data_IF_737130903232
#
_entry.id   IF_737130903232
#
_cell.length_a   1.000
_cell.length_b   1.000
_cell.length_c   1.000
_cell.angle_alpha   90.00
_cell.angle_beta   90.00
_cell.angle_gamma   90.00
#
_symmetry.space_group_name_H-M   'P 1'
#
loop_
_entity.id
_entity.type
_entity.pdbx_description
1 polymer ?
#
# COMPACT_ATOMS: atom_id res chain seq x y z
N UNK A 1 11.36 -0.33 -22.59
CA UNK A 1 10.30 0.83 -23.18
C UNK A 1 9.21 0.63 -21.89
N UNK A 2 8.94 1.37 -20.88
CA UNK A 2 7.71 1.94 -20.10
C UNK A 2 6.56 2.60 -20.92
N UNK A 3 5.91 1.51 -21.09
CA UNK A 3 4.49 2.25 -21.87
C UNK A 3 3.65 3.17 -20.99
N UNK A 4 3.97 4.63 -20.86
CA UNK A 4 3.09 5.17 -20.04
C UNK A 4 1.59 5.43 -20.66
N UNK A 5 0.96 4.97 -20.66
CA UNK A 5 -0.52 5.16 -21.15
C UNK A 5 -0.92 6.51 -20.99
N UNK A 6 -1.33 6.79 -21.73
CA UNK A 6 -2.20 8.33 -21.39
C UNK A 6 -3.46 7.96 -20.74
N UNK A 7 -3.87 8.39 -19.75
CA UNK A 7 -5.48 7.87 -19.17
C UNK A 7 -5.75 9.70 -18.86
N UNK A 8 -5.98 10.27 -19.54
CA UNK A 8 -6.65 11.72 -18.97
C UNK A 8 -7.78 11.76 -17.98
N UNK A 9 -8.23 10.99 -17.46
CA UNK A 9 -9.38 10.69 -16.69
C UNK A 9 -9.42 9.57 -15.49
N UNK A 10 -9.05 10.00 -14.39
CA UNK A 10 -9.21 8.53 -13.27
C UNK A 10 -10.48 8.88 -12.39
N UNK A 11 -11.78 7.93 -13.57
CA UNK A 11 -12.74 8.07 -13.23
C UNK A 11 -13.46 7.26 -11.96
N UNK A 12 -12.51 5.90 -11.65
CA UNK A 12 -12.41 5.28 -10.36
C UNK A 12 -13.35 4.45 -11.38
N UNK A 13 -13.54 3.98 -12.48
CA UNK A 13 -14.38 2.93 -13.23
C UNK A 13 -13.47 1.95 -13.59
N UNK A 14 -13.66 0.67 -13.33
CA UNK A 14 -13.07 -0.21 -14.12
C UNK A 14 -14.43 -1.04 -15.46
N UNK A 15 -13.98 -0.06 -16.08
CA UNK A 15 -14.39 -0.08 -17.58
C UNK A 15 -13.83 -0.85 -18.69
N UNK A 16 -14.17 -0.80 -20.09
CA UNK A 16 -13.31 -1.14 -21.15
C UNK A 16 -12.06 -0.77 -21.13
N UNK A 17 -11.84 0.13 -20.95
CA UNK A 17 -10.54 1.23 -21.39
C UNK A 17 -9.24 -0.08 -20.18
N UNK A 18 -9.65 0.50 -19.08
CA UNK A 18 -9.29 -0.25 -17.31
C UNK A 18 -8.88 -1.56 -17.70
N UNK A 19 -9.70 -2.19 -18.16
CA UNK A 19 -9.45 -3.36 -18.45
C UNK A 19 -9.00 -3.98 -19.44
N UNK A 20 -8.80 -3.19 -20.74
CA UNK A 20 -7.40 -3.56 -21.35
C UNK A 20 -6.32 -3.19 -21.20
N UNK A 21 -6.28 -1.97 -20.53
CA UNK A 21 -4.61 -1.91 -19.62
C UNK A 21 -4.30 -2.72 -18.78
N UNK A 22 -5.17 -3.58 -18.15
CA UNK A 22 -4.91 -4.62 -17.25
C UNK A 22 -4.30 -5.77 -17.93
N UNK A 23 -4.91 -5.95 -19.08
CA UNK A 23 -4.22 -7.20 -20.50
C UNK A 23 -3.30 -6.70 -20.61
N UNK A 24 -3.06 -6.18 -21.10
CA UNK A 24 -1.67 -5.42 -21.87
C UNK A 24 -0.68 -5.72 -21.08
N UNK A 25 -0.75 -5.25 -19.68
CA UNK A 25 0.02 -5.39 -18.47
C UNK A 25 0.43 -6.73 -18.14
N UNK A 26 -0.94 -7.46 -17.84
CA UNK A 26 -1.12 -8.73 -17.62
C UNK A 26 0.09 -9.87 -18.94
N UNK A 27 0.09 -9.08 -20.01
CA UNK A 27 1.14 -9.66 -20.84
C UNK A 27 2.66 -9.26 -21.27
N UNK A 28 2.60 -8.15 -20.88
CA UNK A 28 4.05 -7.55 -20.59
C UNK A 28 4.62 -8.03 -19.56
N UNK A 29 3.98 -8.77 -18.16
CA UNK A 29 4.23 -9.53 -17.29
C UNK A 29 4.35 -10.82 -17.10
N UNK A 30 3.83 -11.32 -18.40
CA UNK A 30 3.66 -13.50 -18.10
C UNK A 30 3.12 -13.57 -17.72
N UNK A 31 2.11 -13.09 -17.07
CA UNK A 31 0.80 -13.61 -16.19
C UNK A 31 -0.60 -13.71 -17.51
N UNK A 32 -1.47 -14.49 -16.66
CA UNK A 32 -2.65 -15.28 -17.19
C UNK A 32 -3.49 -13.83 -17.77
N UNK A 33 -3.87 -13.63 -19.02
CA UNK A 33 -4.81 -12.51 -19.41
C UNK A 33 -5.66 -12.90 -19.73
N UNK A 34 -6.47 -11.92 -18.12
CA UNK A 34 -7.81 -12.38 -17.95
C UNK A 34 -8.44 -11.47 -17.76
N UNK A 35 -7.80 -10.24 -17.60
CA UNK A 35 -7.92 -8.68 -17.27
C UNK A 35 -8.54 -8.97 -15.70
N UNK A 36 -8.08 -9.54 -15.20
CA UNK A 36 -8.70 -9.47 -13.89
C UNK A 36 -7.65 -9.29 -12.47
N UNK A 37 -7.71 -7.82 -11.92
CA UNK A 37 -6.76 -7.66 -11.03
C UNK A 37 -6.97 -8.70 -9.66
N UNK A 38 -6.28 -10.10 -9.56
CA UNK A 38 -5.94 -10.79 -8.86
C UNK A 38 -4.83 -10.31 -7.91
N UNK A 39 -4.69 -11.46 -7.23
CA UNK A 39 -3.22 -11.29 -6.48
C UNK A 39 -1.96 -11.03 -7.35
N UNK A 40 -2.01 -12.50 -8.20
CA UNK A 40 -0.89 -12.01 -9.03
C UNK A 40 -0.43 -10.88 -9.89
N UNK A 41 -1.43 -10.40 -10.48
CA UNK A 41 -1.54 -8.93 -10.66
C UNK A 41 -1.19 -7.61 -9.97
N UNK A 42 -1.35 -7.88 -8.80
CA UNK A 42 -1.39 -6.69 -7.37
C UNK A 42 -0.34 -6.91 -7.45
N UNK A 43 0.44 -8.43 -7.39
CA UNK A 43 2.07 -8.83 -6.86
C UNK A 43 2.84 -8.19 -7.85
N UNK A 44 2.70 -7.86 -9.37
CA UNK A 44 3.57 -7.71 -10.28
C UNK A 44 3.42 -5.68 -10.74
N UNK A 45 2.23 -5.21 -9.97
CA UNK A 45 2.19 -3.74 -9.77
C UNK A 45 3.33 -3.44 -9.45
N UNK A 46 4.25 -1.95 -10.26
CA UNK A 46 5.37 -1.50 -9.68
C UNK A 46 4.49 -0.87 -8.65
N UNK A 47 5.67 -0.39 -7.56
CA UNK A 47 5.48 0.75 -6.79
C UNK A 47 5.21 1.87 -6.93
N UNK A 48 3.87 2.84 -6.69
CA UNK A 48 3.03 4.16 -6.91
C UNK A 48 4.59 4.97 -6.69
N UNK A 49 5.22 5.46 -7.55
CA UNK A 49 6.12 6.69 -7.06
C UNK A 49 5.67 8.03 -6.71
N UNK A 50 4.36 7.98 -5.93
CA UNK A 50 3.93 9.07 -4.92
C UNK A 50 3.46 8.32 -3.81
N UNK A 51 3.96 7.34 -3.39
CA UNK A 51 3.61 6.57 -2.14
C UNK A 51 4.82 6.91 -1.23
N UNK A 52 4.83 7.48 -0.20
CA UNK A 52 5.63 7.73 0.81
C UNK A 52 6.47 6.02 1.55
N UNK A 53 7.37 6.17 0.97
CA UNK A 53 8.27 4.93 1.62
C UNK A 53 8.88 5.33 3.01
N UNK A 54 8.25 4.92 4.02
CA UNK A 54 9.26 4.57 5.60
C UNK A 54 9.37 3.84 6.03
N UNK A 55 10.60 3.72 6.59
CA UNK A 55 10.98 2.46 7.30
C UNK A 55 11.90 3.06 8.53
N UNK A 56 12.52 1.90 9.63
CA UNK A 56 13.37 2.25 10.47
C UNK A 56 14.46 3.12 10.05
N UNK A 57 14.63 4.15 11.08
CA UNK A 57 15.61 5.54 11.51
C UNK A 57 15.05 6.83 10.55
N UNK A 58 13.99 6.67 9.78
CA UNK A 58 13.52 7.84 9.65
C UNK A 58 12.37 8.49 10.71
N UNK A 59 12.13 9.85 10.90
CA UNK A 59 11.68 11.05 11.53
C UNK A 59 11.10 11.52 10.85
N UNK A 60 9.32 11.97 11.04
CA UNK A 60 9.07 12.67 10.20
C UNK A 60 7.69 12.64 10.73
N UNK A 61 6.78 14.09 10.14
CA UNK A 61 5.05 14.14 10.56
C UNK A 61 4.02 12.65 10.30
N UNK A 62 4.63 12.17 8.42
CA UNK A 62 4.25 11.20 8.37
C UNK A 62 4.06 9.68 9.45
N UNK A 63 5.30 9.71 9.89
CA UNK A 63 5.66 8.45 10.82
C UNK A 63 4.80 8.44 12.08
N UNK A 64 4.48 9.91 12.93
CA UNK A 64 3.32 10.25 13.65
C UNK A 64 1.61 9.91 13.10
N UNK A 65 1.73 10.08 12.02
CA UNK A 65 0.69 9.44 11.21
C UNK A 65 -0.06 8.14 11.10
N UNK A 66 1.64 7.28 10.52
CA UNK A 66 1.95 5.64 10.93
C UNK A 66 1.42 4.83 12.30
N UNK A 67 2.29 5.73 13.00
CA UNK A 67 2.06 5.21 14.51
C UNK A 67 0.75 5.20 15.15
N UNK A 68 -0.22 6.37 15.20
CA UNK A 68 -1.19 6.64 15.25
C UNK A 68 -2.41 5.58 14.30
N UNK A 69 -2.30 5.69 13.11
CA UNK A 69 -2.91 4.91 12.49
C UNK A 69 -3.03 3.02 12.79
N UNK A 70 -1.45 2.70 13.31
CA UNK A 70 -1.34 0.93 13.73
C UNK A 70 -1.63 1.15 15.37
N UNK A 71 -2.08 1.92 16.07
CA UNK A 71 -2.69 2.01 17.18
C UNK A 71 -4.27 1.63 16.65
N UNK A 72 -4.77 2.07 16.06
CA UNK A 72 -5.84 1.58 15.73
C UNK A 72 -6.15 0.10 15.13
N UNK A 73 -5.26 -0.27 15.32
CA UNK A 73 -5.24 -2.28 14.35
C UNK A 73 -5.28 -2.89 16.24
N UNK A 74 -6.23 -4.04 15.61
CA UNK A 74 -6.06 -4.57 17.15
C UNK A 74 -4.91 -5.41 17.39
N UNK A 75 -4.47 -5.27 18.92
CA UNK A 75 -3.22 -5.74 19.16
C UNK A 75 -1.85 -5.83 18.57
N UNK A 76 -1.47 -4.22 18.01
CA UNK A 76 -0.63 -3.68 17.59
C UNK A 76 -0.52 -2.30 18.15
N UNK A 77 0.82 -2.06 19.24
CA UNK A 77 1.59 -0.66 19.80
C UNK A 77 2.36 -0.47 18.81
N UNK A 78 2.92 0.61 18.54
CA UNK A 78 4.36 0.87 18.42
C UNK A 78 4.79 1.70 19.15
N UNK A 79 4.03 1.90 19.88
CA UNK A 79 4.36 3.13 21.63
C UNK A 79 4.13 4.31 21.40
N UNK A 80 4.66 5.35 21.47
CA UNK A 80 4.97 6.84 21.50
C UNK A 80 4.38 7.22 20.43
N UNK A 81 3.56 8.13 20.06
CA UNK A 81 3.34 8.62 18.01
C UNK A 81 4.18 9.90 18.49
N UNK A 82 5.87 9.91 18.77
CA UNK A 82 6.82 10.90 18.28
C UNK A 82 7.46 10.78 17.57
N UNK A 83 6.76 10.66 16.02
CA UNK A 83 7.14 10.84 15.16
C UNK A 83 8.61 10.06 14.62
N UNK A 84 9.13 9.10 15.75
CA UNK A 84 10.60 8.53 15.82
C UNK A 84 10.22 6.84 15.06
N UNK A 85 10.54 6.53 13.92
CA UNK A 85 10.51 5.44 13.21
C UNK A 85 11.76 4.12 14.56
N UNK A 86 11.12 4.24 15.51
CA UNK A 86 12.26 3.19 16.44
C UNK A 86 11.64 1.35 16.39
N UNK A 87 12.51 1.12 17.16
CA UNK A 87 12.26 -0.27 17.42
C UNK A 87 11.10 -0.99 17.47
N UNK A 88 9.93 -0.18 18.35
CA UNK A 88 8.99 -0.48 18.57
C UNK A 88 7.97 -0.25 17.58
N UNK A 89 7.86 0.72 16.69
CA UNK A 89 6.90 0.94 15.06
C UNK A 89 7.61 0.50 14.15
N UNK A 90 8.83 -0.24 14.17
CA UNK A 90 9.47 -1.49 13.40
C UNK A 90 8.56 -2.84 13.37
N UNK A 91 8.31 -3.27 14.88
CA UNK A 91 7.84 -4.35 14.90
C UNK A 91 6.43 -4.32 15.23
N UNK A 92 6.16 -3.23 15.28
CA UNK A 92 4.67 -2.79 15.18
C UNK A 92 4.13 -3.12 13.30
N UNK A 93 5.26 -2.64 12.79
CA UNK A 93 4.98 -2.49 11.05
C UNK A 93 5.09 -4.17 10.97
N UNK A 94 6.12 -4.55 11.49
CA UNK A 94 5.94 -6.32 11.32
C UNK A 94 4.82 -6.73 11.37
N UNK A 95 4.60 -6.77 12.67
CA UNK A 95 3.44 -7.29 13.32
C UNK A 95 2.22 -6.86 12.45
N UNK A 96 1.17 -5.97 11.70
CA UNK A 96 1.11 -5.55 10.93
C UNK A 96 0.95 -6.58 9.60
N UNK A 97 1.93 -6.16 8.80
CA UNK A 97 2.23 -6.92 7.58
C UNK A 97 2.02 -8.52 7.84
N UNK A 98 2.55 -9.17 9.01
CA UNK A 98 2.00 -10.19 9.22
C UNK A 98 0.57 -10.36 9.16
N UNK A 99 0.02 -9.68 9.88
CA UNK A 99 -1.67 -10.26 10.33
C UNK A 99 -2.48 -9.40 8.87
N UNK A 100 -1.51 -8.77 7.79
CA UNK A 100 -2.16 -8.65 6.68
C UNK A 100 -1.84 -10.21 5.29
N UNK A 101 -0.95 -10.38 5.90
CA UNK A 101 -0.33 -11.78 5.04
C UNK A 101 0.48 -11.23 3.60
N UNK A 102 1.19 -9.75 4.04
CA UNK A 102 1.79 -9.34 2.73
C UNK A 102 3.33 -9.37 3.37
N UNK A 103 4.33 -9.19 2.30
CA UNK A 103 5.90 -9.16 2.79
C UNK A 103 6.01 -8.91 4.09
N UNK A 104 6.80 -9.06 5.49
CA UNK A 104 7.16 -9.13 6.36
C UNK A 104 8.67 -8.26 6.13
N UNK A 105 8.61 -7.00 5.31
CA UNK A 105 10.11 -6.39 5.21
C UNK A 105 10.31 -5.20 6.99
N UNK A 106 9.04 -4.71 7.09
CA UNK A 106 9.68 -3.42 7.85
C UNK A 106 9.68 -2.21 7.27
N UNK A 107 9.37 -2.08 6.42
CA UNK A 107 8.98 -0.97 5.17
C UNK A 107 7.42 -0.98 4.74
N UNK A 108 7.58 0.58 4.93
CA UNK A 108 5.83 0.89 4.84
C UNK A 108 6.08 1.38 3.43
N UNK A 109 5.49 0.83 2.08
CA UNK A 109 5.49 1.11 1.11
C UNK A 109 3.93 0.64 0.69
N UNK A 110 3.82 0.54 -0.41
CA UNK A 110 1.97 0.46 -1.38
C UNK A 110 1.72 -1.01 -0.33
N UNK A 111 2.73 -1.97 -0.53
CA UNK A 111 1.92 -3.28 0.56
C UNK A 111 1.29 -3.34 1.34
N UNK A 112 1.70 -2.11 1.91
CA UNK A 112 1.39 -2.16 3.97
C UNK A 112 0.60 -0.74 3.45
N UNK A 113 0.85 0.35 2.57
CA UNK A 113 0.11 1.40 2.49
C UNK A 113 -1.75 1.00 2.48
N UNK A 114 -2.05 0.26 1.40
CA UNK A 114 -3.15 -0.09 0.58
C UNK A 114 -3.69 -1.43 1.10
N UNK A 115 -3.08 -2.42 1.96
CA UNK A 115 -3.94 -3.37 2.03
C UNK A 115 -4.63 -3.01 3.38
N UNK A 116 -6.01 -3.84 2.94
CA UNK A 116 -7.14 -3.98 4.05
C UNK A 116 -6.43 -3.71 5.35
N UNK A 117 -6.74 -2.72 6.02
CA UNK A 117 -6.98 -2.63 7.78
C UNK A 117 -8.03 -2.93 8.70
N UNK A 118 -9.01 -2.89 8.24
CA UNK A 118 -10.42 -3.90 8.73
C UNK A 118 -11.62 -3.75 7.94
N UNK A 119 -12.97 -3.91 8.37
CA UNK A 119 -13.96 -4.07 7.23
C UNK A 119 -14.57 -2.50 7.42
N UNK A 120 -14.90 -2.46 5.62
CA UNK A 120 -15.23 -1.23 5.06
C UNK A 120 -14.32 -0.45 4.39
N UNK A 121 -13.30 -1.50 3.98
CA UNK A 121 -12.28 -1.32 3.22
C UNK A 121 -11.22 0.00 2.93
N UNK A 122 -11.02 0.25 4.95
CA UNK A 122 -9.90 1.36 5.23
C UNK A 122 -8.95 0.69 4.85
N UNK A 123 -8.22 1.38 4.55
CA UNK A 123 -6.35 1.21 4.59
C UNK A 123 -5.67 1.47 5.57
N UNK A 124 -4.31 1.51 5.53
CA UNK A 124 -3.27 1.78 6.39
C UNK A 124 -3.31 3.22 6.59
N UNK A 125 -3.46 3.58 5.10
CA UNK A 125 -2.95 5.09 4.58
C UNK A 125 -4.23 5.82 5.05
N UNK A 126 -5.88 5.30 4.72
CA UNK A 126 -6.63 6.04 5.01
C UNK A 126 -6.97 6.02 6.75
N UNK A 127 -6.72 5.72 7.51
CA UNK A 127 -6.19 5.58 8.95
C UNK A 127 -5.26 6.45 9.28
N UNK A 128 -4.31 6.63 8.50
CA UNK A 128 -3.03 7.78 8.59
C UNK A 128 -3.54 8.91 8.54
N UNK A 129 -4.52 9.06 7.74
CA UNK A 129 -4.86 10.25 6.73
C UNK A 129 -4.13 10.30 5.38
N UNK A 130 -3.71 9.69 5.01
CA UNK A 130 -2.97 9.82 3.75
C UNK A 130 -3.48 9.64 2.60
N UNK A 131 -4.87 10.94 2.11
CA UNK A 131 -5.64 10.60 0.94
C UNK A 131 -4.61 11.61 -0.33
N UNK A 132 -4.33 10.20 -0.95
CA UNK A 132 -3.75 10.65 -2.09
C UNK A 132 -4.56 11.47 -3.13
N UNK A 133 -4.28 12.62 -3.71
CA UNK A 133 -4.90 13.21 -4.14
C UNK A 133 -4.84 12.31 -5.76
#
# INVERSE_FOLDING_TARGET
>A
MTKILDYQQIDGIFGAKTEQAVKDFQLSQGLTVDGIVGTMTWAALPPDPGTVLLQKGMSESTVVALQNGLKRIQGIDPGAADGIFGPKTDAAVKSYQSQRGVVVDGMVGDRTWWVPAGAAGATLASLCGLTTV
#
